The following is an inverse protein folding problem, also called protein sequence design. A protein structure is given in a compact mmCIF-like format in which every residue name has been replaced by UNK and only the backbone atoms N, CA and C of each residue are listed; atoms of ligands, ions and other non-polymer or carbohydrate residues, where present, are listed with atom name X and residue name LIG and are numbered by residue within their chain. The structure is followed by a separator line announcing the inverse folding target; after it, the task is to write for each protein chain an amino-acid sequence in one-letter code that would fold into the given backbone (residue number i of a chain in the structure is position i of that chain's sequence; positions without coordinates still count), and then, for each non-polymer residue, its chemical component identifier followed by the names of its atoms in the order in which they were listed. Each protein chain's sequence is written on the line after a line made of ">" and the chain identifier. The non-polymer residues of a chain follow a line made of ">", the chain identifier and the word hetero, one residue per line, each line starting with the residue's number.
data_IF_356298237625
#
_entry.id   IF_356298237625
#
_cell.length_a   1.000
_cell.length_b   1.000
_cell.length_c   1.000
_cell.angle_alpha   90.00
_cell.angle_beta   90.00
_cell.angle_gamma   90.00
#
_symmetry.space_group_name_H-M   'P 1'
#
loop_
_entity.id
_entity.type
_entity.pdbx_description
1 polymer ?
#
# COMPACT_ATOMS: atom_id res chain seq x y z
N UNK A 1 -11.74 42.16 33.27
CA UNK A 1 -10.97 41.99 32.01
C UNK A 1 -9.69 42.37 31.53
N UNK A 2 -8.88 42.03 31.56
CA UNK A 2 -8.05 43.20 31.02
C UNK A 2 -8.31 43.10 29.56
N UNK A 3 -8.14 44.07 28.88
CA UNK A 3 -8.31 44.06 26.75
C UNK A 3 -6.88 44.04 26.86
N UNK A 4 -6.78 42.87 26.07
CA UNK A 4 -5.81 42.12 25.47
C UNK A 4 -4.93 43.13 24.08
N UNK A 5 -3.72 43.88 24.06
CA UNK A 5 -3.51 44.66 23.20
C UNK A 5 -2.36 43.72 22.23
N UNK A 6 -2.47 44.07 21.23
CA UNK A 6 -1.23 44.00 20.48
C UNK A 6 0.00 44.54 20.65
N UNK A 7 1.38 44.19 21.60
CA UNK A 7 2.77 44.87 21.43
C UNK A 7 3.41 45.79 20.43
N UNK A 8 3.04 45.13 19.45
CA UNK A 8 3.50 45.52 18.22
C UNK A 8 2.94 46.56 17.17
N UNK A 9 1.71 46.62 16.80
CA UNK A 9 0.81 47.36 16.26
C UNK A 9 0.09 47.88 16.98
N UNK A 10 -0.15 47.76 18.41
CA UNK A 10 -1.58 48.88 19.24
C UNK A 10 -2.84 48.10 19.26
N UNK A 11 -2.86 47.58 18.39
CA UNK A 11 -3.96 46.89 18.19
C UNK A 11 -4.66 46.42 19.71
N UNK A 12 -5.59 46.74 19.57
CA UNK A 12 -6.48 46.53 21.06
C UNK A 12 -8.00 45.45 20.90
N UNK A 13 -8.00 44.45 21.78
CA UNK A 13 -9.80 43.72 21.97
C UNK A 13 -9.17 42.95 20.41
N UNK A 14 -8.07 42.47 20.22
CA UNK A 14 -8.15 41.23 19.39
C UNK A 14 -6.74 40.08 20.32
N UNK A 15 -7.38 38.86 19.98
CA UNK A 15 -6.79 37.71 20.75
C UNK A 15 -4.71 37.78 20.42
N UNK A 16 -4.79 37.41 21.32
CA UNK A 16 -3.08 37.68 21.00
C UNK A 16 -2.77 36.20 21.79
N UNK A 17 -0.96 36.16 21.16
CA UNK A 17 -0.13 35.04 21.08
C UNK A 17 1.57 35.62 21.49
N UNK A 18 1.36 35.15 22.85
CA UNK A 18 2.88 35.92 23.49
C UNK A 18 2.88 37.77 23.20
N UNK A 19 1.56 38.08 23.42
CA UNK A 19 1.29 39.56 23.23
C UNK A 19 0.79 39.80 22.14
N UNK A 20 1.18 39.64 21.06
CA UNK A 20 1.50 39.82 19.61
C UNK A 20 0.20 38.81 18.51
N UNK A 21 -0.66 40.15 18.23
CA UNK A 21 -2.07 39.68 17.30
C UNK A 21 -1.79 39.02 16.46
N UNK A 22 -2.85 37.92 15.87
CA UNK A 22 -2.00 36.83 14.67
C UNK A 22 -1.28 37.43 13.86
N UNK A 23 -2.28 39.01 13.08
CA UNK A 23 -1.21 39.18 11.63
C UNK A 23 -0.07 39.75 11.98
N UNK A 24 0.58 40.21 13.51
CA UNK A 24 2.19 40.19 13.38
C UNK A 24 2.75 39.33 13.84
N UNK A 25 2.50 38.39 14.58
CA UNK A 25 3.32 37.54 14.44
C UNK A 25 3.18 36.59 13.44
N UNK A 26 2.44 36.37 12.60
CA UNK A 26 2.33 35.80 11.15
C UNK A 26 3.58 36.59 10.56
N UNK A 27 3.80 37.84 10.44
CA UNK A 27 4.91 38.39 9.65
C UNK A 27 6.44 38.49 10.17
N UNK A 28 6.25 37.85 11.29
CA UNK A 28 7.53 37.65 12.17
C UNK A 28 8.01 36.31 12.62
N UNK A 29 7.08 35.23 12.29
CA UNK A 29 7.10 33.71 12.58
C UNK A 29 7.03 33.22 11.76
N UNK A 30 7.83 32.51 10.87
CA UNK A 30 7.88 31.34 9.86
C UNK A 30 6.52 30.53 10.25
N UNK A 31 5.12 30.23 10.11
CA UNK A 31 3.90 29.59 10.18
C UNK A 31 3.96 28.35 9.82
N UNK A 32 4.92 28.02 8.82
CA UNK A 32 5.02 26.60 7.96
C UNK A 32 6.32 26.90 7.23
N UNK A 33 7.40 25.77 7.38
CA UNK A 33 8.47 25.46 6.14
C UNK A 33 8.64 23.65 5.96
N UNK A 34 9.03 23.55 4.83
CA UNK A 34 9.76 22.18 4.69
C UNK A 34 10.79 21.70 5.63
N UNK A 35 10.67 20.92 6.01
CA UNK A 35 12.13 20.70 7.15
C UNK A 35 13.40 19.40 6.47
N UNK A 36 14.10 20.24 6.00
CA UNK A 36 15.49 18.99 5.30
C UNK A 36 14.91 19.48 3.78
N UNK A 37 15.50 17.72 2.75
CA UNK A 37 15.50 17.83 1.57
C UNK A 37 14.08 16.58 1.90
N UNK A 38 12.95 16.63 1.23
CA UNK A 38 12.37 15.28 1.39
C UNK A 38 12.72 14.17 0.29
N UNK A 39 12.67 13.13 0.95
CA UNK A 39 12.55 11.56 0.02
C UNK A 39 11.54 11.00 0.33
N UNK A 40 10.73 10.80 -1.01
CA UNK A 40 9.71 9.89 -1.17
C UNK A 40 9.86 8.53 -1.57
N UNK A 41 10.54 7.55 -0.92
CA UNK A 41 10.33 6.18 -1.66
C UNK A 41 9.22 5.50 -1.93
N UNK A 42 9.07 5.07 -3.65
CA UNK A 42 7.88 4.24 -3.80
C UNK A 42 8.41 3.20 -4.74
N UNK A 43 7.91 2.37 -4.16
CA UNK A 43 7.87 0.83 -5.16
C UNK A 43 7.63 0.92 -6.71
N UNK A 44 8.21 1.10 -8.05
CA UNK A 44 7.55 1.10 -9.24
C UNK A 44 6.80 0.17 -9.40
N UNK A 45 6.80 -0.90 -9.19
CA UNK A 45 5.80 -2.14 -9.49
C UNK A 45 4.50 -1.92 -8.63
N UNK A 46 4.33 -1.56 -8.02
CA UNK A 46 2.88 -1.64 -7.47
C UNK A 46 2.61 -0.16 -6.78
N UNK A 47 3.27 0.98 -6.37
CA UNK A 47 3.03 2.21 -6.04
C UNK A 47 3.13 2.57 -4.36
N UNK A 48 3.50 1.17 -3.79
CA UNK A 48 3.49 1.30 -2.58
C UNK A 48 4.75 2.11 -2.05
N UNK A 49 4.17 2.87 -0.53
CA UNK A 49 5.16 3.93 0.03
C UNK A 49 6.20 3.35 1.11
N UNK A 50 7.05 3.24 0.96
CA UNK A 50 8.26 3.31 2.03
C UNK A 50 8.02 4.26 3.60
N UNK A 51 7.68 4.18 4.87
CA UNK A 51 7.18 4.92 5.98
C UNK A 51 8.22 4.31 6.93
N UNK A 52 9.72 4.76 6.89
CA UNK A 52 10.51 3.59 8.01
C UNK A 52 10.72 2.51 7.40
N UNK A 53 10.47 1.15 8.56
CA UNK A 53 10.88 0.16 7.84
C UNK A 53 9.15 -0.54 7.22
N UNK A 54 8.33 0.18 6.60
CA UNK A 54 7.38 -0.56 6.59
C UNK A 54 7.09 0.04 5.16
N UNK A 55 6.39 -0.72 4.20
CA UNK A 55 5.44 -0.39 2.94
C UNK A 55 4.00 -0.59 3.54
N UNK A 56 3.54 1.05 3.18
CA UNK A 56 2.37 0.64 2.67
C UNK A 56 1.59 1.15 1.30
N UNK A 57 0.88 0.33 1.49
CA UNK A 57 -0.26 -0.06 0.11
C UNK A 57 -1.53 1.01 -0.08
N UNK A 58 -1.77 1.80 1.11
CA UNK A 58 -3.24 2.29 0.79
C UNK A 58 -2.80 3.27 -0.06
N UNK A 59 -3.91 3.94 -0.94
CA UNK A 59 -3.48 4.68 -1.86
C UNK A 59 -2.35 4.40 -2.97
N UNK A 60 -1.67 3.01 -3.00
CA UNK A 60 -0.77 2.74 -3.76
C UNK A 60 -0.90 3.72 -5.21
N UNK A 61 0.32 4.33 -5.88
CA UNK A 61 0.43 5.33 -6.66
C UNK A 61 1.70 5.31 -7.43
N UNK A 62 1.94 5.17 -8.94
CA UNK A 62 3.06 5.34 -8.83
C UNK A 62 3.59 7.07 -9.15
N UNK A 63 2.21 7.64 -8.60
CA UNK A 63 2.67 9.14 -8.81
C UNK A 63 2.27 9.81 -7.15
N UNK A 64 2.87 11.11 -7.30
CA UNK A 64 3.09 11.50 -5.89
C UNK A 64 1.79 11.92 -5.33
N UNK A 65 1.50 12.18 -3.91
CA UNK A 65 0.11 12.63 -3.22
C UNK A 65 0.66 13.82 -2.12
N UNK A 66 -0.30 14.62 -2.15
CA UNK A 66 -0.05 15.83 -0.98
C UNK A 66 0.02 15.13 0.33
N UNK A 67 -0.52 13.32 0.53
CA UNK A 67 -0.23 12.88 1.74
C UNK A 67 1.25 12.41 1.82
N UNK A 68 2.26 12.15 0.61
CA UNK A 68 3.21 11.74 0.86
C UNK A 68 4.23 12.97 1.33
N UNK A 69 3.73 14.15 1.51
CA UNK A 69 4.48 15.93 1.71
C UNK A 69 4.11 15.96 2.62
N UNK A 70 2.93 16.02 3.67
CA UNK A 70 2.59 16.17 4.58
C UNK A 70 3.28 16.02 5.78
N UNK A 71 4.23 14.63 5.85
CA UNK A 71 5.57 14.67 7.05
C UNK A 71 6.52 16.12 6.80
N UNK A 72 6.79 15.93 5.94
CA UNK A 72 7.79 17.12 5.57
C UNK A 72 7.44 18.67 6.10
N UNK A 73 6.42 18.86 6.27
CA UNK A 73 5.89 19.90 6.50
C UNK A 73 5.68 20.28 8.46
N UNK A 74 7.10 21.03 8.77
CA UNK A 74 6.69 21.41 9.66
C UNK A 74 5.75 22.92 10.54
N UNK A 75 4.65 22.75 10.98
CA UNK A 75 3.78 23.70 11.34
C UNK A 75 4.16 24.05 12.60
N UNK A 76 4.11 25.68 13.05
CA UNK A 76 3.85 25.98 14.04
C UNK A 76 2.86 25.91 15.17
N UNK A 77 3.22 25.22 16.50
CA UNK A 77 2.39 24.39 16.93
C UNK A 77 0.75 25.71 17.16
N UNK A 78 0.94 26.90 17.10
CA UNK A 78 -0.57 27.58 17.07
C UNK A 78 -1.19 27.66 15.94
N UNK A 79 -0.96 27.01 15.12
CA UNK A 79 -1.55 27.13 13.68
C UNK A 79 -1.93 25.83 12.71
N UNK A 80 -3.27 25.70 12.28
CA UNK A 80 -3.65 24.39 11.53
C UNK A 80 -3.39 24.36 9.93
N UNK A 81 -3.48 23.34 9.38
CA UNK A 81 -3.46 23.48 8.23
C UNK A 81 -4.84 22.83 7.71
N UNK A 82 -5.75 23.74 6.94
CA UNK A 82 -6.83 23.59 6.32
C UNK A 82 -6.63 22.61 5.41
N UNK A 83 -6.00 23.23 3.78
CA UNK A 83 -5.97 23.23 2.50
C UNK A 83 -4.15 22.88 2.34
N UNK A 84 -3.87 22.16 1.56
CA UNK A 84 -2.82 22.53 0.39
C UNK A 84 -3.17 21.76 -0.95
N UNK A 85 -2.81 23.26 -1.53
CA UNK A 85 -2.89 22.58 -3.20
C UNK A 85 -1.35 22.68 -3.48
N UNK A 86 -1.49 21.82 -4.43
CA UNK A 86 -0.11 21.18 -4.97
C UNK A 86 0.07 21.58 -6.70
N UNK A 87 1.10 21.91 -6.74
CA UNK A 87 1.57 21.96 -8.48
C UNK A 87 2.73 21.74 -8.58
N UNK A 88 2.88 20.37 -9.43
CA UNK A 88 4.17 19.82 -9.90
C UNK A 88 4.58 20.85 -10.94
N UNK A 89 6.39 20.68 -11.07
CA UNK A 89 7.07 21.39 -12.17
C UNK A 89 7.93 20.57 -12.40
N UNK A 90 8.77 20.55 -13.17
CA UNK A 90 10.13 20.15 -14.00
C UNK A 90 9.90 18.56 -14.25
N UNK A 91 10.70 18.37 -15.22
CA UNK A 91 11.05 16.72 -16.40
C UNK A 91 11.77 15.80 -15.97
N UNK A 92 12.27 16.20 -14.66
CA UNK A 92 12.91 15.02 -13.93
C UNK A 92 12.11 14.09 -13.55
N UNK A 93 12.71 12.66 -13.48
CA UNK A 93 11.49 11.55 -13.16
C UNK A 93 12.01 11.28 -11.25
N UNK A 94 13.26 11.84 -10.93
CA UNK A 94 14.24 11.77 -9.72
C UNK A 94 13.74 12.17 -9.03
N UNK A 95 13.93 13.95 -9.24
CA UNK A 95 14.24 15.07 -8.45
C UNK A 95 12.27 15.89 -9.02
N UNK A 96 11.56 16.64 -8.28
CA UNK A 96 10.30 17.20 -8.60
C UNK A 96 10.26 18.09 -7.67
N UNK A 97 10.33 19.49 -9.03
CA UNK A 97 10.42 20.58 -8.34
C UNK A 97 8.79 21.10 -7.83
N UNK A 98 8.33 21.27 -6.14
CA UNK A 98 6.61 21.46 -5.79
C UNK A 98 6.70 22.81 -5.68
N UNK A 99 5.28 23.45 -5.87
CA UNK A 99 4.77 24.84 -5.26
C UNK A 99 3.89 24.05 -4.72
N UNK A 100 3.80 24.83 -3.46
CA UNK A 100 2.53 24.50 -2.58
C UNK A 100 2.30 25.53 -1.95
N UNK A 101 0.50 25.62 -1.85
CA UNK A 101 -0.07 27.03 -1.50
C UNK A 101 -0.37 26.28 0.21
N UNK A 102 -0.37 26.29 1.12
CA UNK A 102 -0.57 25.75 2.18
C UNK A 102 -1.63 27.03 2.91
N UNK A 103 -3.17 26.47 2.78
CA UNK A 103 -3.97 27.23 3.75
C UNK A 103 -3.66 27.12 5.36
N UNK A 104 -3.32 28.04 6.01
CA UNK A 104 -2.98 27.89 7.54
C UNK A 104 -4.64 28.66 7.74
N UNK A 105 -4.94 27.84 9.36
CA UNK A 105 -5.77 28.58 10.23
C UNK A 105 -4.97 29.02 11.30
N UNK A 106 -4.81 30.13 12.17
CA UNK A 106 -4.40 30.58 12.94
C UNK A 106 -5.31 31.89 13.76
N UNK A 107 -6.17 30.69 15.04
CA UNK A 107 -6.83 31.17 15.57
C UNK A 107 -8.48 31.53 14.44
N UNK A 108 -8.60 32.94 14.55
CA UNK A 108 -9.91 33.31 13.53
C UNK A 108 -8.99 34.00 12.06
N UNK A 109 -8.14 33.76 12.12
CA UNK A 109 -7.25 34.16 10.77
C UNK A 109 -7.03 33.62 9.56
N UNK A 110 -7.51 33.24 8.38
CA UNK A 110 -7.01 32.50 7.60
C UNK A 110 -5.94 33.13 6.59
N UNK A 111 -4.73 32.48 6.35
CA UNK A 111 -3.61 32.98 5.87
C UNK A 111 -3.23 31.82 4.84
N UNK A 112 -2.54 32.29 3.44
CA UNK A 112 -1.58 31.61 2.52
C UNK A 112 -0.20 31.06 2.62
N UNK A 113 0.21 30.47 2.53
CA UNK A 113 1.78 30.62 2.37
C UNK A 113 2.16 29.55 0.87
N UNK A 114 3.51 30.27 0.43
CA UNK A 114 3.75 29.83 -0.98
C UNK A 114 4.54 28.92 -0.65
N UNK A 115 5.36 27.76 -0.94
CA UNK A 115 6.33 27.25 -0.53
C UNK A 115 6.68 26.42 -1.61
N UNK A 116 7.94 26.56 -1.71
CA UNK A 116 9.07 25.59 -3.25
C UNK A 116 9.95 24.75 -2.83
N UNK A 117 10.08 24.14 -2.79
CA UNK A 117 10.75 22.72 -2.75
C UNK A 117 11.07 21.41 -3.50
N UNK A 118 12.58 20.71 -3.62
CA UNK A 118 12.67 20.00 -4.67
C UNK A 118 12.01 18.70 -3.31
N UNK A 119 12.22 17.74 -3.83
CA UNK A 119 11.33 16.21 -3.45
C UNK A 119 12.23 15.46 -4.35
N UNK A 120 13.15 14.60 -3.43
CA UNK A 120 13.41 13.36 -4.21
C UNK A 120 12.83 12.09 -4.31
N UNK A 121 12.83 11.54 -5.70
CA UNK A 121 11.67 10.48 -5.12
C UNK A 121 13.02 8.79 -5.58
N UNK A 122 12.94 8.12 -4.88
CA UNK A 122 13.61 7.32 -4.62
C UNK A 122 12.69 5.50 -5.40
N UNK A 123 13.08 4.98 -6.41
CA UNK A 123 12.76 3.84 -6.62
C UNK A 123 13.11 2.55 -5.98
N UNK A 124 12.10 2.09 -4.47
CA UNK A 124 12.48 0.56 -4.24
C UNK A 124 11.61 -0.52 -4.33
N UNK A 125 11.68 -1.26 -4.81
CA UNK A 125 10.71 -2.68 -4.90
C UNK A 125 10.58 -3.05 -3.55
N UNK A 126 9.08 -2.97 -3.31
CA UNK A 126 8.77 -3.54 -1.99
C UNK A 126 9.30 -4.93 -1.57
N UNK A 127 9.02 -5.11 -0.57
CA UNK A 127 9.40 -6.56 -0.14
C UNK A 127 8.46 -7.74 -0.66
N UNK A 128 6.97 -7.50 -0.86
CA UNK A 128 6.02 -8.37 -1.52
C UNK A 128 6.11 -8.47 -3.12
N UNK A 129 6.81 -7.10 -4.03
CA UNK A 129 7.24 -7.03 -5.37
C UNK A 129 8.48 -8.30 -5.38
N UNK A 130 9.26 -7.72 -4.53
CA UNK A 130 10.76 -8.40 -4.50
C UNK A 130 10.26 -10.37 -4.50
N UNK A 131 9.32 -10.58 -3.74
CA UNK A 131 9.18 -11.89 -3.44
C UNK A 131 8.61 -12.46 -4.52
N UNK A 132 7.50 -11.67 -5.29
CA UNK A 132 6.63 -12.26 -6.56
C UNK A 132 7.82 -12.04 -7.73
N UNK A 133 8.46 -11.13 -7.73
CA UNK A 133 9.77 -11.68 -8.70
C UNK A 133 11.13 -12.60 -8.40
N UNK A 134 11.13 -12.50 -7.38
CA UNK A 134 11.72 -13.49 -7.17
C UNK A 134 11.24 -15.43 -6.91
N UNK A 135 10.14 -15.50 -7.09
CA UNK A 135 9.58 -16.75 -7.14
C UNK A 135 9.52 -17.03 -5.49
N UNK A 136 9.39 -16.15 -5.01
CA UNK A 136 9.02 -16.68 -3.08
C UNK A 136 7.37 -17.34 -2.90
N UNK A 137 7.76 -18.70 -2.75
CA UNK A 137 6.14 -19.03 -2.21
C UNK A 137 6.20 -19.63 -0.79
N UNK A 138 5.30 -19.71 0.00
CA UNK A 138 4.92 -20.80 1.38
C UNK A 138 3.98 -21.88 0.95
N UNK A 139 3.41 -21.71 -0.03
CA UNK A 139 2.19 -23.03 -0.26
C UNK A 139 2.05 -22.69 -1.82
N UNK A 140 1.51 -23.53 -1.75
CA UNK A 140 1.07 -23.85 -3.15
C UNK A 140 -0.66 -24.74 -3.24
N UNK A 141 -1.49 -23.99 -4.04
CA UNK A 141 -2.89 -24.93 -4.04
C UNK A 141 -2.78 -25.69 -5.34
N UNK A 142 -3.08 -26.92 -5.43
CA UNK A 142 -3.04 -27.88 -6.64
C UNK A 142 -4.36 -27.77 -7.10
N UNK A 143 -5.25 -27.53 -8.09
CA UNK A 143 -6.04 -28.14 -9.02
C UNK A 143 -5.74 -28.85 -9.76
N UNK A 144 -6.31 -29.91 -9.11
CA UNK A 144 -6.61 -31.13 -10.31
C UNK A 144 -8.19 -31.57 -10.29
N UNK A 145 -8.03 -32.38 -11.86
CA UNK A 145 -8.77 -33.27 -12.09
C UNK A 145 -9.03 -34.59 -11.00
N UNK A 146 -10.23 -34.90 -11.41
CA UNK A 146 -10.44 -36.45 -10.64
C UNK A 146 -9.36 -37.49 -11.18
N UNK A 147 -8.73 -38.74 -10.56
CA UNK A 147 -7.64 -39.26 -11.12
C UNK A 147 -8.03 -40.27 -12.28
N UNK A 148 -9.63 -40.21 -12.64
CA UNK A 148 -10.18 -41.56 -13.51
C UNK A 148 -10.34 -41.32 -14.73
N UNK A 149 -10.44 -39.59 -14.97
CA UNK A 149 -9.93 -39.41 -16.38
C UNK A 149 -9.73 -39.23 -17.40
N UNK A 150 -10.32 -39.82 -18.69
CA UNK A 150 -9.11 -39.86 -19.73
C UNK A 150 -7.97 -38.61 -20.20
N UNK A 151 -6.90 -38.93 -20.68
CA UNK A 151 -6.30 -37.79 -21.12
C UNK A 151 -7.33 -36.66 -22.03
N UNK A 152 -8.06 -36.94 -22.67
CA UNK A 152 -8.93 -35.52 -23.70
C UNK A 152 -9.92 -35.27 -23.28
N UNK A 153 -10.36 -35.65 -21.83
CA UNK A 153 -10.91 -34.72 -20.82
C UNK A 153 -10.54 -34.05 -19.95
N UNK A 154 -9.03 -34.48 -19.67
CA UNK A 154 -8.67 -33.71 -18.45
C UNK A 154 -8.17 -32.32 -19.48
N UNK A 155 -8.05 -32.03 -20.74
CA UNK A 155 -7.98 -30.85 -21.46
C UNK A 155 -9.23 -30.26 -21.08
N UNK A 156 -10.13 -30.34 -21.12
CA UNK A 156 -11.38 -29.88 -21.15
C UNK A 156 -12.08 -29.47 -19.84
N UNK A 157 -11.07 -30.53 -18.90
CA UNK A 157 -11.28 -30.21 -17.51
C UNK A 157 -10.76 -28.50 -17.11
N UNK A 158 -9.22 -28.96 -17.04
CA UNK A 158 -8.42 -27.85 -16.98
C UNK A 158 -8.95 -26.24 -17.48
N UNK A 159 -9.24 -26.34 -18.39
CA UNK A 159 -10.02 -25.02 -19.35
C UNK A 159 -11.09 -24.99 -18.32
N UNK A 160 -12.04 -25.50 -18.11
CA UNK A 160 -13.40 -25.50 -17.07
C UNK A 160 -12.78 -25.29 -15.90
N UNK A 161 -11.90 -25.31 -15.37
CA UNK A 161 -11.43 -25.23 -13.85
C UNK A 161 -10.34 -24.01 -13.40
N UNK A 162 -9.76 -23.45 -15.11
CA UNK A 162 -9.35 -22.07 -14.92
C UNK A 162 -10.72 -20.87 -14.94
N UNK A 163 -11.61 -21.16 -16.09
CA UNK A 163 -12.49 -20.45 -15.79
C UNK A 163 -13.38 -20.43 -14.75
N UNK A 164 -13.68 -21.33 -13.92
CA UNK A 164 -14.32 -21.48 -12.46
C UNK A 164 -13.59 -20.42 -11.62
N UNK A 165 -12.44 -20.63 -11.41
CA UNK A 165 -11.10 -20.13 -10.89
C UNK A 165 -11.10 -18.83 -10.71
N UNK A 166 -11.15 -18.19 -12.04
CA UNK A 166 -11.02 -16.98 -12.14
C UNK A 166 -12.79 -16.26 -12.10
N UNK A 167 -13.19 -17.43 -11.63
CA UNK A 167 -15.23 -16.41 -11.28
C UNK A 167 -14.80 -16.40 -9.94
N UNK A 168 -13.89 -17.38 -9.11
CA UNK A 168 -14.56 -17.56 -8.02
C UNK A 168 -13.42 -16.98 -7.16
N UNK A 169 -12.69 -16.22 -7.99
CA UNK A 169 -11.04 -15.09 -7.60
C UNK A 169 -11.81 -13.73 -6.65
N UNK A 170 -12.85 -13.02 -7.43
CA UNK A 170 -13.13 -12.28 -7.52
C UNK A 170 -13.50 -11.97 -6.01
N UNK A 171 -14.19 -13.25 -5.58
CA UNK A 171 -14.50 -13.56 -4.27
C UNK A 171 -13.95 -12.82 -3.24
N UNK A 172 -12.38 -13.55 -3.32
CA UNK A 172 -11.68 -13.75 -2.27
C UNK A 172 -11.43 -12.36 -1.93
N UNK A 173 -10.56 -12.21 -0.62
CA UNK A 173 -10.35 -10.69 0.49
C UNK A 173 -9.18 -10.73 -0.61
N UNK A 174 -8.96 -8.79 -0.77
CA UNK A 174 -7.88 -8.49 -1.39
C UNK A 174 -6.39 -8.76 -1.14
N UNK A 175 -6.32 -9.06 0.21
CA UNK A 175 -5.00 -9.71 0.74
C UNK A 175 -4.65 -11.11 0.53
N UNK A 176 -5.77 -11.50 0.48
CA UNK A 176 -5.65 -13.12 -0.20
C UNK A 176 -4.99 -12.74 -1.45
N UNK A 177 -5.48 -12.10 -2.85
CA UNK A 177 -5.10 -11.66 -3.53
C UNK A 177 -3.86 -11.22 -4.21
N UNK A 178 -3.52 -10.45 -3.43
CA UNK A 178 -2.35 -9.86 -2.88
C UNK A 178 -1.27 -11.10 -2.33
N UNK A 179 -1.42 -12.33 -1.75
CA UNK A 179 -0.39 -12.83 -1.85
C UNK A 179 -0.55 -13.93 -2.69
N UNK A 180 -0.89 -13.79 -3.73
CA UNK A 180 -0.46 -15.05 -5.41
C UNK A 180 0.18 -14.42 -5.64
N UNK A 181 1.44 -15.62 -6.01
CA UNK A 181 2.73 -15.27 -6.47
C UNK A 181 2.55 -15.46 -7.69
N UNK A 182 2.53 -16.79 -8.44
CA UNK A 182 2.00 -17.24 -10.23
C UNK A 182 1.53 -18.42 -10.18
N UNK A 183 1.31 -18.97 -11.75
CA UNK A 183 0.70 -20.08 -11.31
C UNK A 183 1.38 -20.72 -12.46
N UNK A 184 1.02 -22.09 -12.48
CA UNK A 184 1.77 -22.99 -13.57
C UNK A 184 0.94 -24.15 -13.77
N UNK A 185 0.61 -24.08 -15.27
CA UNK A 185 0.05 -25.34 -15.61
C UNK A 185 0.79 -26.13 -15.84
N UNK A 186 -0.18 -27.80 -15.67
CA UNK A 186 0.51 -28.92 -15.54
C UNK A 186 -0.74 -29.85 -16.68
N UNK A 187 -0.25 -30.83 -17.10
CA UNK A 187 -1.45 -32.10 -17.56
C UNK A 187 -2.30 -32.21 -16.84
N UNK A 188 -2.38 -32.50 -15.27
CA UNK A 188 -3.50 -32.78 -14.30
C UNK A 188 -4.03 -31.62 -13.75
N UNK A 189 -3.86 -30.61 -14.45
CA UNK A 189 -4.12 -29.11 -13.78
C UNK A 189 -3.23 -28.01 -13.30
N UNK A 190 -3.17 -27.25 -12.78
CA UNK A 190 -2.97 -25.93 -12.02
C UNK A 190 -2.35 -26.19 -10.70
N UNK A 191 -0.85 -25.43 -10.62
CA UNK A 191 -0.25 -25.66 -9.48
C UNK A 191 0.01 -23.72 -9.26
N UNK A 192 -0.45 -23.23 -8.12
CA UNK A 192 -0.87 -21.71 -7.77
C UNK A 192 0.03 -21.79 -6.51
N UNK A 193 1.23 -20.81 -6.91
CA UNK A 193 1.97 -20.28 -5.80
C UNK A 193 1.79 -19.27 -4.58
N UNK A 194 1.27 -19.36 -3.39
CA UNK A 194 1.15 -18.51 -2.32
C UNK A 194 2.41 -17.54 -1.77
N UNK A 195 2.88 -17.00 -1.36
CA UNK A 195 3.21 -16.01 -0.49
C UNK A 195 2.71 -16.32 1.07
N UNK A 196 1.78 -16.79 1.48
CA UNK A 196 1.35 -16.77 2.71
C UNK A 196 0.50 -17.79 2.99
N UNK A 197 0.45 -18.91 4.01
CA UNK A 197 -0.05 -19.89 4.16
C UNK A 197 -1.22 -19.77 3.93
N UNK A 198 -1.53 -18.85 5.12
CA UNK A 198 -3.24 -18.43 5.86
C UNK A 198 -4.12 -18.08 4.73
N UNK A 199 -3.42 -17.38 3.69
CA UNK A 199 -4.17 -17.05 2.79
C UNK A 199 -4.15 -18.18 1.60
N UNK A 200 -3.62 -19.17 1.44
CA UNK A 200 -3.35 -20.22 0.82
C UNK A 200 -4.56 -20.97 0.99
N UNK A 201 -4.57 -21.52 2.81
CA UNK A 201 -5.77 -21.92 3.04
C UNK A 201 -7.07 -21.96 2.75
N UNK A 202 -7.48 -20.28 2.87
CA UNK A 202 -8.25 -19.49 2.78
C UNK A 202 -8.60 -20.00 1.47
N UNK A 203 -8.02 -19.51 0.71
CA UNK A 203 -8.47 -19.33 -1.00
C UNK A 203 -8.90 -21.09 -1.16
N UNK A 204 -7.93 -21.92 -1.03
CA UNK A 204 -8.45 -23.61 -1.12
C UNK A 204 -9.49 -24.37 -0.47
N UNK A 205 -9.99 -23.72 0.53
CA UNK A 205 -11.57 -23.77 0.83
C UNK A 205 -12.76 -22.78 0.26
N UNK A 206 -12.79 -21.83 0.02
CA UNK A 206 -13.35 -21.47 -0.98
C UNK A 206 -13.37 -21.66 -2.30
N UNK A 207 -12.25 -22.30 -2.39
CA UNK A 207 -12.21 -23.43 -4.35
C UNK A 207 -13.22 -24.42 -3.89
N UNK A 208 -13.30 -24.97 -2.76
CA UNK A 208 -13.88 -26.23 -1.98
C UNK A 208 -14.91 -26.21 -2.12
N UNK A 209 -15.33 -25.06 -1.41
CA UNK A 209 -16.88 -24.76 -1.17
C UNK A 209 -17.61 -24.54 -2.46
N UNK A 210 -16.91 -23.42 -3.78
CA UNK A 210 -17.77 -23.65 -5.07
C UNK A 210 -17.72 -24.26 -5.86
N UNK A 211 -16.63 -25.16 -5.73
CA UNK A 211 -16.40 -26.42 -6.96
C UNK A 211 -16.77 -27.55 -6.28
N UNK A 212 -16.70 -27.44 -4.87
CA UNK A 212 -16.91 -29.31 -4.26
C UNK A 212 -15.31 -29.79 -4.49
N UNK A 213 -15.56 -31.00 -4.33
CA UNK A 213 -14.28 -32.30 -4.18
C UNK A 213 -13.86 -32.27 -2.86
N UNK A 214 -12.79 -33.01 -3.36
CA UNK A 214 -11.69 -33.38 -1.92
C UNK A 214 -10.54 -32.41 -1.79
N UNK A 215 -10.38 -31.88 -0.55
CA UNK A 215 -8.90 -30.91 -0.40
C UNK A 215 -8.23 -31.58 1.28
N UNK A 216 -7.20 -31.90 0.42
CA UNK A 216 -6.19 -32.53 1.32
C UNK A 216 -4.74 -31.57 1.17
N UNK A 217 -4.36 -31.53 2.52
CA UNK A 217 -3.24 -30.16 3.09
C UNK A 217 -2.15 -31.39 3.41
N UNK A 218 -0.87 -31.10 3.07
CA UNK A 218 0.03 -31.80 3.72
C UNK A 218 1.62 -30.63 3.65
N UNK A 219 2.56 -30.80 3.97
CA UNK A 219 3.40 -30.16 4.64
C UNK A 219 4.69 -30.61 4.60
N UNK A 220 5.83 -29.95 4.01
CA UNK A 220 7.09 -30.57 3.47
C UNK A 220 7.96 -29.42 4.35
N UNK A 221 8.80 -30.43 4.56
CA UNK A 221 10.23 -29.35 5.54
C UNK A 221 10.81 -28.85 4.33
N UNK A 222 10.67 -27.56 4.78
CA UNK A 222 11.83 -26.74 3.25
C UNK A 222 13.11 -25.92 4.04
N UNK A 223 13.41 -26.16 5.55
CA UNK A 223 14.75 -25.24 5.78
C UNK A 223 14.25 -24.87 7.21
N UNK A 224 15.53 -24.55 7.84
CA UNK A 224 15.50 -23.87 9.36
C UNK A 224 15.95 -22.41 8.92
N UNK A 225 15.01 -21.72 10.18
CA UNK A 225 15.48 -19.97 10.06
C UNK A 225 15.13 -19.75 11.53
N UNK A 226 16.48 -19.10 11.87
CA UNK A 226 16.59 -18.53 13.26
C UNK A 226 16.21 -19.76 13.93
N UNK A 227 16.44 -21.20 14.15
CA UNK A 227 16.39 -22.65 14.89
C UNK A 227 15.04 -22.97 14.65
N UNK A 228 13.98 -22.47 13.78
CA UNK A 228 12.77 -23.13 13.70
C UNK A 228 12.87 -23.74 12.37
N UNK A 229 11.97 -24.79 12.38
CA UNK A 229 11.55 -25.58 10.81
C UNK A 229 10.88 -24.55 10.38
N UNK A 230 11.15 -24.23 9.50
CA UNK A 230 9.78 -24.16 8.40
C UNK A 230 9.49 -24.73 7.01
N UNK A 231 8.81 -25.14 7.05
CA UNK A 231 7.62 -26.11 6.12
C UNK A 231 7.04 -25.48 5.11
N UNK A 232 6.54 -25.77 3.73
CA UNK A 232 5.82 -25.57 3.01
C UNK A 232 4.62 -26.16 2.48
N UNK A 233 3.73 -25.55 2.58
CA UNK A 233 2.29 -26.47 2.56
C UNK A 233 1.48 -26.64 0.97
N UNK A 234 1.13 -27.83 0.86
CA UNK A 234 0.43 -28.04 -0.59
C UNK A 234 -0.86 -28.57 -0.18
N UNK A 235 -1.57 -27.46 -1.00
CA UNK A 235 -3.38 -27.65 -1.15
C UNK A 235 -4.16 -28.23 -2.14
N UNK A 236 -3.92 -29.82 -2.15
CA UNK A 236 -4.10 -30.58 -3.23
C UNK A 236 -6.15 -30.03 -3.19
N UNK A 237 -6.51 -29.59 -4.15
CA UNK A 237 -7.72 -30.01 -4.46
C UNK A 237 -8.52 -30.30 -5.59
N UNK A 238 -8.66 -31.60 -5.55
CA UNK A 238 -9.54 -32.46 -6.50
C UNK A 238 -10.85 -32.29 -6.81
N UNK A 239 -11.36 -31.96 -7.70
CA UNK A 239 -12.41 -31.34 -8.13
C UNK A 239 -13.26 -32.33 -8.98
N UNK A 240 -13.94 -32.84 -8.90
CA UNK A 240 -15.63 -34.01 -9.76
C UNK A 240 -15.66 -33.20 -10.54
N UNK A 241 -15.52 -34.19 -11.73
CA UNK A 241 -16.05 -34.12 -13.62
C UNK A 241 -17.23 -33.23 -13.28
N UNK A 242 -18.36 -33.04 -12.61
CA UNK A 242 -19.71 -32.97 -12.61
C UNK A 242 -19.86 -31.64 -11.88
N UNK A 243 -19.00 -31.31 -10.91
CA UNK A 243 -18.97 -29.88 -10.66
C UNK A 243 -18.85 -28.70 -11.53
#
# INVERSE_FOLDING_TARGET
>A
MGTEFCVVCGRSDVPTVEGVCATCFAKRTTLVHVEGRPVVTICPTCGARKTGQVWDRRGASTLLSPEDLTPFLTVHPEVGIRKIHWSEGGQNPLMRDLEADVELVFRDERRTEHLRFEVKIEHRTCTECSRRSGHFYTAVIQLRAKLDDPPEKARELRERLEKQWERIMPEARKNWKEALSWKEELPEGWDIYVTDTLAARSIARLGKSRLGGTLKESATLWGRKNGQDVYRVTLCLRVPHDA
#
